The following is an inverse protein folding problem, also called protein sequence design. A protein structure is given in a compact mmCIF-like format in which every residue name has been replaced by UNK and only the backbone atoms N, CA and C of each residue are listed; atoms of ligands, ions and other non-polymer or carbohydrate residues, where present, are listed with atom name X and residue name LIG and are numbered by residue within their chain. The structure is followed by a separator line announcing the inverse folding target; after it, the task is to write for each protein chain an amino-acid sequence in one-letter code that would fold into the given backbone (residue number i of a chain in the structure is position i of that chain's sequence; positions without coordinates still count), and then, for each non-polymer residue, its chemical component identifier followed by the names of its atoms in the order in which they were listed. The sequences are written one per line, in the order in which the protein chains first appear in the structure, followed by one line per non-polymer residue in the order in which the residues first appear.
data_IF_375901463253
#
_entry.id   IF_375901463253
#
_cell.length_a   1.000
_cell.length_b   1.000
_cell.length_c   1.000
_cell.angle_alpha   90.00
_cell.angle_beta   90.00
_cell.angle_gamma   90.00
#
_symmetry.space_group_name_H-M   'P 1'
#
loop_
_entity.id
_entity.type
_entity.pdbx_description
1 polymer ?
#
# COMPACT_ATOMS: atom_id res chain seq x y z
N UNK A 1 -15.01 56.56 7.33
CA UNK A 1 -15.41 55.37 6.16
C UNK A 1 -13.89 54.81 6.80
N UNK A 2 -13.49 54.51 8.00
CA UNK A 2 -11.80 53.69 8.24
C UNK A 2 -12.13 52.86 9.47
N UNK A 3 -12.87 52.41 10.18
CA UNK A 3 -12.96 51.87 11.60
C UNK A 3 -13.44 50.36 11.10
N UNK A 4 -14.01 49.79 10.43
CA UNK A 4 -14.56 48.87 10.47
C UNK A 4 -13.64 47.52 9.16
N UNK A 5 -12.98 48.20 8.62
CA UNK A 5 -11.59 47.68 7.30
C UNK A 5 -10.88 47.57 8.33
N UNK A 6 -10.04 47.72 9.12
CA UNK A 6 -9.19 47.06 10.28
C UNK A 6 -9.64 45.95 11.03
N UNK A 7 -10.86 46.07 11.13
CA UNK A 7 -11.37 44.78 12.11
C UNK A 7 -11.35 43.73 11.55
N UNK A 8 -12.05 43.66 9.86
CA UNK A 8 -12.18 42.47 8.94
C UNK A 8 -10.46 42.06 8.65
N UNK A 9 -9.75 43.28 8.24
CA UNK A 9 -8.33 42.90 7.85
C UNK A 9 -7.78 42.11 9.06
N UNK A 10 -7.64 42.25 10.31
CA UNK A 10 -6.74 41.79 11.26
C UNK A 10 -7.80 40.47 11.54
N UNK A 11 -9.08 40.15 11.65
CA UNK A 11 -9.75 38.99 11.72
C UNK A 11 -9.40 38.20 11.22
N UNK A 12 -9.09 38.35 9.41
CA UNK A 12 -8.88 37.68 8.26
C UNK A 12 -7.28 37.08 8.62
N UNK A 13 -6.55 37.66 8.85
CA UNK A 13 -5.08 37.50 8.99
C UNK A 13 -4.47 36.51 10.59
N UNK A 14 -5.62 37.08 11.47
CA UNK A 14 -5.83 35.76 13.02
C UNK A 14 -6.34 34.33 12.29
N UNK A 15 -7.12 34.53 11.16
CA UNK A 15 -8.05 33.07 10.47
C UNK A 15 -6.78 32.46 10.03
N UNK A 16 -6.54 33.22 8.87
CA UNK A 16 -5.34 32.42 7.87
C UNK A 16 -4.18 31.87 8.98
N UNK A 17 -3.89 32.91 10.04
CA UNK A 17 -2.52 31.95 10.89
C UNK A 17 -2.94 31.04 11.42
N UNK A 18 -4.20 31.16 11.93
CA UNK A 18 -4.97 29.63 12.95
C UNK A 18 -5.02 28.49 12.06
N UNK A 19 -5.84 28.62 10.57
CA UNK A 19 -5.78 27.65 9.50
C UNK A 19 -4.11 26.78 8.78
N UNK A 20 -3.27 28.08 8.81
CA UNK A 20 -1.94 27.80 8.67
C UNK A 20 -1.51 26.40 9.94
N UNK A 21 -1.60 27.41 11.01
CA UNK A 21 -0.97 26.48 12.02
C UNK A 21 -1.62 25.34 12.16
N UNK A 22 -2.79 25.03 11.74
CA UNK A 22 -3.50 24.08 11.85
C UNK A 22 -3.66 22.75 10.95
N UNK A 23 -3.86 23.41 9.86
CA UNK A 23 -3.43 22.22 8.80
C UNK A 23 -2.14 22.19 8.05
N UNK A 24 -1.70 22.96 8.29
CA UNK A 24 -0.06 22.70 6.87
C UNK A 24 1.38 23.70 7.80
N UNK A 25 1.18 23.85 8.80
CA UNK A 25 2.18 23.76 9.49
C UNK A 25 3.29 22.86 10.01
N UNK A 26 4.47 22.45 9.48
CA UNK A 26 4.87 21.34 10.05
C UNK A 26 5.83 21.17 11.48
N UNK A 27 6.20 22.31 11.82
CA UNK A 27 6.85 22.28 13.07
C UNK A 27 6.45 22.33 14.29
N UNK A 28 4.64 22.33 14.12
CA UNK A 28 3.66 22.37 15.39
C UNK A 28 3.53 20.39 15.67
N UNK A 29 3.96 20.07 16.73
CA UNK A 29 3.81 18.97 17.21
C UNK A 29 2.19 18.10 17.35
N UNK A 30 1.32 19.30 17.70
CA UNK A 30 0.23 19.16 18.04
C UNK A 30 -0.71 19.49 16.93
N UNK A 31 -0.53 19.67 15.94
CA UNK A 31 -1.72 19.91 15.29
C UNK A 31 -2.53 18.41 14.31
N UNK A 32 -3.44 19.14 13.18
CA UNK A 32 -3.75 18.24 12.27
C UNK A 32 -3.26 18.03 11.37
N UNK A 33 -1.99 18.45 10.83
CA UNK A 33 -1.69 18.70 9.35
C UNK A 33 -1.10 17.42 8.66
N UNK A 34 -0.81 16.34 9.26
CA UNK A 34 -0.34 14.84 8.89
C UNK A 34 -1.51 14.07 8.87
N UNK A 35 -2.98 14.43 9.02
CA UNK A 35 -3.99 13.39 9.44
C UNK A 35 -4.62 14.21 8.09
N UNK A 36 -4.86 15.84 7.96
CA UNK A 36 -5.31 16.14 6.72
C UNK A 36 -4.48 15.98 5.46
N UNK A 37 -3.42 15.92 5.07
CA UNK A 37 -2.38 15.38 4.59
C UNK A 37 -2.83 13.69 4.12
N UNK A 38 -2.90 12.66 5.35
CA UNK A 38 -3.08 11.84 5.02
C UNK A 38 -4.93 10.89 4.63
N UNK A 39 -5.59 12.03 4.84
CA UNK A 39 -7.04 12.45 4.21
C UNK A 39 -7.44 12.75 3.15
N UNK A 40 -6.75 13.69 2.65
CA UNK A 40 -6.16 13.93 1.07
C UNK A 40 -5.78 12.28 0.47
N UNK A 41 -4.75 12.12 1.38
CA UNK A 41 -3.65 10.54 0.22
C UNK A 41 -5.12 9.88 -0.07
N UNK A 42 -5.94 9.42 1.32
CA UNK A 42 -6.81 8.41 1.34
C UNK A 42 -7.68 8.98 0.13
N UNK A 43 -8.49 9.48 0.26
CA UNK A 43 -9.56 10.14 -0.80
C UNK A 43 -9.16 10.19 -2.60
N UNK A 44 -7.34 10.69 -2.42
CA UNK A 44 -7.42 10.18 -4.38
C UNK A 44 -7.74 8.75 -4.21
N UNK A 45 -6.81 7.67 -3.23
CA UNK A 45 -6.44 6.65 -3.91
C UNK A 45 -7.93 5.79 -3.65
N UNK A 46 -8.65 6.14 -3.05
CA UNK A 46 -10.30 5.63 -3.03
C UNK A 46 -11.17 6.15 -3.96
N UNK A 47 -10.62 7.02 -4.52
CA UNK A 47 -11.42 7.84 -5.72
C UNK A 47 -10.81 7.07 -7.15
N UNK A 48 -9.13 6.85 -6.69
CA UNK A 48 -8.91 5.87 -8.22
C UNK A 48 -9.53 4.80 -7.99
N UNK A 49 -9.68 3.92 -6.82
CA UNK A 49 -10.14 2.50 -6.96
C UNK A 49 -11.61 2.75 -7.38
N UNK A 50 -12.49 3.95 -7.00
CA UNK A 50 -13.76 3.95 -7.73
C UNK A 50 -13.63 3.87 -9.37
N UNK A 51 -13.12 4.82 -9.81
CA UNK A 51 -12.59 4.85 -11.21
C UNK A 51 -12.64 3.56 -12.02
N UNK A 52 -11.40 2.41 -11.23
CA UNK A 52 -11.46 1.00 -11.82
C UNK A 52 -12.91 0.25 -11.53
N UNK A 53 -13.44 0.73 -10.44
CA UNK A 53 -14.81 -0.41 -10.47
C UNK A 53 -16.15 0.61 -10.84
N UNK A 54 -15.85 1.57 -11.61
CA UNK A 54 -16.69 2.47 -12.84
C UNK A 54 -16.36 1.18 -14.30
N UNK A 55 -15.71 0.55 -14.13
CA UNK A 55 -15.65 -0.47 -15.37
C UNK A 55 -16.09 -1.44 -15.26
N UNK A 56 -16.89 -1.85 -14.06
CA UNK A 56 -17.57 -3.44 -14.05
C UNK A 56 -18.84 -3.10 -14.07
N UNK A 57 -19.17 -3.46 -14.44
CA UNK A 57 -20.96 -3.00 -15.16
C UNK A 57 -21.59 -3.26 -13.89
N UNK A 58 -21.51 -4.90 -13.50
CA UNK A 58 -22.57 -5.05 -12.60
C UNK A 58 -22.34 -4.38 -11.40
N UNK A 59 -21.26 -3.79 -10.84
CA UNK A 59 -20.73 -3.08 -9.46
C UNK A 59 -21.59 -1.46 -9.87
N UNK A 60 -21.60 -1.30 -11.25
CA UNK A 60 -21.38 0.81 -11.51
C UNK A 60 -23.13 0.49 -11.57
N UNK A 61 -23.70 -0.63 -12.45
CA UNK A 61 -25.01 0.19 -12.79
C UNK A 61 -26.11 0.09 -11.96
N UNK A 62 -25.98 -0.96 -10.74
CA UNK A 62 -26.96 -0.66 -9.67
C UNK A 62 -26.55 0.06 -8.79
N UNK A 63 -25.01 1.12 -8.80
CA UNK A 63 -24.73 1.83 -7.68
C UNK A 63 -24.17 3.41 -8.34
N UNK A 64 -24.72 3.92 -9.58
CA UNK A 64 -24.05 4.87 -10.07
C UNK A 64 -24.26 6.40 -9.33
N UNK A 65 -25.60 6.30 -8.29
CA UNK A 65 -25.82 7.97 -8.02
C UNK A 65 -24.44 7.55 -6.64
N UNK A 66 -24.01 6.26 -6.15
CA UNK A 66 -23.06 6.92 -5.07
C UNK A 66 -21.54 6.95 -5.68
N UNK A 67 -21.56 6.37 -6.71
CA UNK A 67 -20.17 6.84 -7.68
C UNK A 67 -20.32 8.40 -7.92
N UNK A 68 -21.18 8.99 -8.31
CA UNK A 68 -21.29 10.23 -9.15
C UNK A 68 -21.33 11.14 -7.93
N UNK A 69 -22.19 10.81 -6.62
CA UNK A 69 -21.89 11.60 -5.33
C UNK A 69 -20.39 11.48 -4.52
N UNK A 70 -19.82 10.39 -4.81
CA UNK A 70 -18.44 10.27 -4.33
C UNK A 70 -17.43 11.12 -5.18
N UNK A 71 -17.41 11.17 -6.29
CA UNK A 71 -16.58 12.10 -7.15
C UNK A 71 -17.09 13.26 -7.11
N UNK A 72 -17.97 13.78 -7.17
CA UNK A 72 -18.49 15.38 -6.94
C UNK A 72 -18.01 15.96 -5.29
N UNK A 73 -18.38 14.99 -4.01
CA UNK A 73 -17.72 15.31 -3.13
C UNK A 73 -16.29 15.22 -2.91
N UNK A 74 -15.38 14.09 -3.20
CA UNK A 74 -14.27 14.09 -2.93
C UNK A 74 -13.34 15.32 -4.44
N UNK A 75 -13.65 15.96 -5.38
CA UNK A 75 -13.47 17.45 -5.90
C UNK A 75 -13.88 18.05 -5.16
N UNK A 76 -14.88 18.42 -4.75
CA UNK A 76 -15.37 19.68 -3.57
C UNK A 76 -14.17 19.74 -3.03
N UNK A 77 -14.07 18.64 -1.58
CA UNK A 77 -12.98 18.36 -1.09
C UNK A 77 -11.31 18.86 -1.44
N UNK A 78 -10.92 18.46 -2.60
CA UNK A 78 -9.61 18.23 -3.35
C UNK A 78 -9.36 20.21 -4.07
N UNK A 79 -10.50 21.19 -4.27
CA UNK A 79 -10.87 22.33 -4.91
C UNK A 79 -11.19 23.34 -3.24
N UNK A 80 -11.64 22.56 -2.64
CA UNK A 80 -11.29 23.32 -1.17
C UNK A 80 -10.33 23.50 -0.35
N UNK A 81 -9.33 22.07 -0.80
CA UNK A 81 -7.77 22.35 -0.15
C UNK A 81 -6.94 23.14 -0.76
N UNK A 82 -7.14 23.00 -2.34
CA UNK A 82 -6.50 23.98 -3.47
C UNK A 82 -6.90 25.69 -2.80
N UNK A 83 -7.83 25.85 -2.45
CA UNK A 83 -8.18 27.31 -2.32
C UNK A 83 -7.59 27.58 -1.32
N UNK A 84 -7.82 26.59 -0.19
CA UNK A 84 -7.01 26.90 1.40
C UNK A 84 -5.56 27.49 1.31
N UNK A 85 -4.41 26.36 0.61
CA UNK A 85 -3.94 26.43 0.64
C UNK A 85 -3.26 28.10 -0.42
N UNK A 86 -4.00 28.35 -1.51
CA UNK A 86 -4.16 29.39 -1.77
C UNK A 86 -4.05 30.66 -0.84
N UNK A 87 -4.87 30.68 -0.39
CA UNK A 87 -5.12 31.54 0.89
C UNK A 87 -4.72 31.63 1.79
N UNK A 88 -3.75 31.05 2.17
CA UNK A 88 -2.75 30.61 3.12
C UNK A 88 -1.48 31.21 3.12
N UNK A 89 -1.26 30.86 1.49
CA UNK A 89 0.35 30.63 1.19
C UNK A 89 1.09 32.10 1.74
N UNK A 90 0.11 33.25 1.84
CA UNK A 90 1.38 34.34 2.25
C UNK A 90 1.82 33.76 4.13
N UNK A 91 1.48 32.87 4.53
CA UNK A 91 1.90 32.68 6.21
C UNK A 91 3.07 31.52 5.64
N UNK A 92 3.50 30.81 3.97
CA UNK A 92 3.89 29.74 4.35
C UNK A 92 5.46 30.04 4.54
N UNK A 93 6.37 30.15 5.09
CA UNK A 93 7.68 30.19 5.13
C UNK A 93 8.37 30.48 3.48
N UNK A 94 7.93 29.35 2.83
CA UNK A 94 8.55 29.23 1.58
C UNK A 94 8.24 30.03 0.90
N UNK A 95 6.99 31.06 0.52
CA UNK A 95 6.58 31.45 -0.24
C UNK A 95 6.54 33.50 0.16
N UNK A 96 6.44 33.34 1.96
CA UNK A 96 6.49 34.80 2.87
C UNK A 96 6.69 35.82 2.02
N UNK A 97 8.30 35.46 1.33
CA UNK A 97 9.67 36.42 0.85
C UNK A 97 9.37 36.65 -0.32
N UNK A 98 8.40 36.29 -0.83
CA UNK A 98 7.80 36.75 -2.42
C UNK A 98 7.18 38.19 -2.37
N UNK A 99 7.12 38.79 -3.75
CA UNK A 99 5.98 39.99 -3.78
C UNK A 99 5.23 40.04 -3.96
N UNK A 100 4.51 38.54 -4.51
CA UNK A 100 2.92 38.27 -4.36
C UNK A 100 3.45 36.75 -3.81
N UNK A 101 2.67 36.55 -2.62
CA UNK A 101 3.11 34.83 -2.44
C UNK A 101 1.92 34.19 -2.68
N UNK A 102 0.76 34.79 -3.55
CA UNK A 102 -0.38 33.71 -3.51
C UNK A 102 0.39 33.49 -4.81
N UNK A 103 0.84 34.11 -5.93
CA UNK A 103 0.99 33.95 -7.79
C UNK A 103 2.03 33.07 -7.02
N UNK A 104 3.33 33.20 -6.32
CA UNK A 104 4.29 32.20 -6.12
C UNK A 104 3.99 31.18 -5.87
N UNK A 105 2.99 30.80 -5.12
CA UNK A 105 2.12 29.46 -4.77
C UNK A 105 1.75 28.51 -5.76
N UNK A 106 0.91 29.88 -6.67
CA UNK A 106 0.19 29.09 -8.23
C UNK A 106 1.27 28.77 -8.96
N UNK A 107 2.36 29.73 -9.19
CA UNK A 107 3.38 28.99 -10.04
C UNK A 107 3.83 27.72 -9.77
N UNK A 108 3.82 27.51 -8.25
CA UNK A 108 4.94 26.22 -7.78
C UNK A 108 4.38 24.70 -8.55
N UNK A 109 5.49 23.86 -8.74
CA UNK A 109 4.93 22.43 -9.51
C UNK A 109 4.10 22.07 -8.31
N UNK A 110 3.85 22.04 -7.10
CA UNK A 110 2.53 21.42 -6.43
C UNK A 110 1.29 22.29 -6.49
N UNK A 111 1.12 23.62 -6.76
CA UNK A 111 -0.18 24.06 -7.25
C UNK A 111 -0.58 23.82 -8.52
N UNK A 112 0.26 23.70 -9.34
CA UNK A 112 0.14 23.40 -10.75
C UNK A 112 -0.57 21.60 -10.57
N UNK A 113 -0.04 20.80 -10.05
CA UNK A 113 -0.57 19.81 -10.12
C UNK A 113 -2.09 19.70 -9.19
N UNK A 114 -1.80 20.01 -8.32
CA UNK A 114 -3.14 20.12 -7.34
C UNK A 114 -4.27 20.97 -8.42
N UNK A 115 -3.80 21.83 -9.18
CA UNK A 115 -4.69 22.36 -10.12
C UNK A 115 -5.56 21.46 -11.32
N UNK A 116 -4.12 20.58 -11.77
CA UNK A 116 -4.56 19.90 -12.81
C UNK A 116 -5.00 18.37 -12.42
N UNK A 117 -5.80 17.81 -11.13
CA UNK A 117 -6.09 17.21 -10.75
C UNK A 117 -7.94 17.52 -10.48
N UNK A 118 -7.90 18.63 -10.57
CA UNK A 118 -9.34 19.28 -10.24
C UNK A 118 -9.80 19.92 -11.85
N UNK A 119 -9.05 19.99 -12.76
CA UNK A 119 -9.61 21.14 -13.84
C UNK A 119 -10.56 19.88 -14.58
N UNK A 120 -10.22 18.78 -14.86
CA UNK A 120 -11.05 17.70 -15.64
C UNK A 120 -12.97 18.07 -15.37
N UNK A 121 -13.16 18.33 -14.05
CA UNK A 121 -14.42 18.44 -13.53
C UNK A 121 -14.97 19.98 -14.07
N UNK A 122 -13.87 21.23 -13.66
CA UNK A 122 -14.65 22.41 -14.35
C UNK A 122 -14.11 22.53 -15.62
N UNK A 123 -13.74 21.73 -16.28
CA UNK A 123 -13.38 21.75 -17.56
C UNK A 123 -14.88 21.22 -18.26
N UNK A 124 -15.57 20.30 -17.81
CA UNK A 124 -16.45 19.39 -18.03
C UNK A 124 -17.44 20.48 -18.18
N UNK A 125 -17.94 21.23 -16.59
CA UNK A 125 -18.92 22.33 -16.64
C UNK A 125 -19.14 22.96 -17.50
N UNK A 126 -17.83 23.68 -18.04
CA UNK A 126 -17.51 24.99 -18.94
C UNK A 126 -17.51 24.47 -20.24
N UNK A 127 -17.40 23.28 -20.54
CA UNK A 127 -17.07 23.22 -22.02
C UNK A 127 -17.94 21.63 -22.18
N UNK A 128 -18.81 21.29 -23.15
CA UNK A 128 -19.37 19.99 -23.77
C UNK A 128 -18.71 19.60 -24.03
N UNK A 129 -17.03 18.62 -23.43
CA UNK A 129 -16.17 17.98 -23.61
C UNK A 129 -16.84 16.77 -23.70
N UNK A 130 -16.49 15.99 -24.57
CA UNK A 130 -16.45 14.08 -24.33
C UNK A 130 -16.60 13.81 -23.15
N UNK A 131 -17.21 13.21 -22.29
CA UNK A 131 -17.48 12.93 -21.38
C UNK A 131 -16.72 11.55 -21.21
N UNK A 132 -15.86 11.02 -21.74
CA UNK A 132 -15.16 9.82 -22.30
C UNK A 132 -13.37 10.23 -21.75
N UNK A 133 -13.12 11.45 -22.59
CA UNK A 133 -11.66 12.53 -22.23
C UNK A 133 -11.85 13.11 -20.82
N UNK A 134 -12.44 13.66 -20.45
CA UNK A 134 -13.01 13.81 -18.80
C UNK A 134 -12.93 13.09 -17.92
N UNK A 135 -13.54 11.61 -18.08
CA UNK A 135 -13.13 10.54 -17.48
C UNK A 135 -11.78 10.45 -17.23
N UNK A 136 -11.25 10.19 -18.67
CA UNK A 136 -10.18 9.79 -18.87
C UNK A 136 -8.89 10.58 -17.90
N UNK A 137 -9.04 12.17 -17.82
CA UNK A 137 -8.40 12.72 -17.44
C UNK A 137 -8.77 12.73 -15.92
N UNK A 138 -9.60 11.91 -15.03
CA UNK A 138 -9.44 11.87 -13.52
C UNK A 138 -8.10 11.10 -13.45
N UNK A 139 -7.87 10.11 -13.97
CA UNK A 139 -6.29 10.07 -13.88
C UNK A 139 -4.89 10.89 -13.87
N UNK A 140 -5.54 12.16 -13.78
CA UNK A 140 -4.21 13.09 -13.56
C UNK A 140 -4.08 13.24 -11.86
N UNK A 141 -5.54 13.33 -11.37
CA UNK A 141 -5.60 12.57 -10.00
C UNK A 141 -4.10 12.21 -9.00
N UNK A 142 -3.69 11.44 -10.17
CA UNK A 142 -2.86 10.31 -9.60
C UNK A 142 -1.29 11.35 -9.46
N UNK A 143 -1.43 12.54 -10.18
CA UNK A 143 -0.24 13.24 -10.06
C UNK A 143 0.01 13.59 -8.77
N UNK A 144 -1.46 14.12 -7.77
CA UNK A 144 -1.42 14.12 -6.49
C UNK A 144 -0.49 13.88 -5.44
N UNK A 145 -0.33 12.12 -5.72
CA UNK A 145 0.37 11.47 -4.63
C UNK A 145 1.49 12.14 -4.94
N UNK A 146 2.39 12.79 -6.11
CA UNK A 146 3.86 13.10 -5.96
C UNK A 146 4.20 13.88 -4.66
N UNK A 147 2.86 14.63 -4.14
CA UNK A 147 2.96 15.87 -2.91
C UNK A 147 3.48 15.23 -1.86
N UNK A 148 3.28 13.44 -1.48
CA UNK A 148 3.38 13.10 -0.60
C UNK A 148 4.97 12.64 -0.63
N UNK A 149 4.69 11.77 -1.77
CA UNK A 149 6.64 10.98 -2.25
C UNK A 149 7.39 12.15 -2.45
N UNK A 150 7.43 13.48 -2.92
CA UNK A 150 8.84 14.48 -3.62
C UNK A 150 9.38 14.83 -1.76
N UNK A 151 8.91 15.22 -1.18
CA UNK A 151 9.65 15.34 0.04
C UNK A 151 10.17 14.59 1.03
N UNK A 152 9.52 13.00 0.81
CA UNK A 152 10.23 11.73 1.39
C UNK A 152 11.03 11.59 0.51
N UNK A 153 10.95 11.58 -0.39
CA UNK A 153 12.27 11.46 -1.43
C UNK A 153 13.41 12.48 -1.29
N UNK A 154 13.21 13.45 -1.32
CA UNK A 154 14.55 14.70 -0.70
C UNK A 154 14.67 14.09 0.24
N UNK A 155 13.54 14.37 1.40
CA UNK A 155 14.54 13.49 3.04
C UNK A 155 15.00 12.65 2.87
N UNK A 156 14.96 11.46 2.30
CA UNK A 156 15.83 10.07 2.43
C UNK A 156 16.89 10.43 1.68
N UNK A 157 17.02 11.45 0.37
CA UNK A 157 18.26 11.58 -0.25
C UNK A 157 19.68 12.44 0.65
N UNK A 158 18.84 13.40 1.48
CA UNK A 158 19.70 14.21 1.82
C UNK A 158 20.09 13.42 3.45
N UNK A 159 19.23 12.23 4.10
CA UNK A 159 19.73 11.42 4.85
C UNK A 159 21.00 10.67 4.57
N UNK A 160 21.16 10.16 3.21
CA UNK A 160 21.44 9.66 2.62
C UNK A 160 22.66 9.79 1.73
N UNK A 161 23.46 10.81 1.74
CA UNK A 161 23.60 11.35 0.91
C UNK A 161 25.14 11.13 0.18
N UNK A 162 25.64 10.57 1.70
CA UNK A 162 27.20 9.98 1.83
C UNK A 162 27.36 8.38 2.01
N UNK A 163 25.97 8.28 2.01
CA UNK A 163 25.92 6.74 1.79
C UNK A 163 25.73 6.00 0.33
N UNK A 164 26.40 4.90 0.59
CA UNK A 164 26.51 3.79 -0.89
C UNK A 164 25.15 3.85 -1.34
N UNK A 165 25.62 3.27 -2.95
CA UNK A 165 24.33 2.95 -3.40
C UNK A 165 22.71 1.83 -3.27
N UNK A 166 24.17 0.70 -2.53
CA UNK A 166 23.53 -0.45 -1.73
C UNK A 166 22.89 0.06 0.14
N UNK A 167 23.85 0.60 0.52
CA UNK A 167 23.01 1.14 1.84
C UNK A 167 21.50 2.00 1.31
N UNK A 168 21.64 2.82 0.12
CA UNK A 168 19.85 3.64 0.23
C UNK A 168 19.40 2.15 -0.26
N UNK A 169 19.41 1.34 -1.17
CA UNK A 169 18.73 -0.01 -0.90
C UNK A 169 18.11 -0.81 0.29
N UNK A 170 19.19 -0.92 1.07
CA UNK A 170 19.13 -1.28 2.41
C UNK A 170 18.11 -0.16 3.82
N UNK A 171 18.14 0.96 3.09
CA UNK A 171 17.25 1.98 4.30
C UNK A 171 16.12 1.77 3.61
N UNK A 172 15.98 1.71 2.38
CA UNK A 172 14.40 2.27 1.61
C UNK A 172 13.45 0.48 1.97
N UNK A 173 14.17 -0.44 2.35
CA UNK A 173 13.16 -1.35 2.28
C UNK A 173 13.75 -2.12 3.70
N UNK A 174 14.46 -2.29 4.65
CA UNK A 174 14.45 -2.15 5.77
C UNK A 174 14.29 -1.00 7.14
N UNK A 175 13.95 -0.65 8.27
CA UNK A 175 13.59 0.39 9.06
C UNK A 175 15.42 0.41 9.75
N UNK A 176 15.64 1.62 9.15
CA UNK A 176 17.02 2.56 9.82
C UNK A 176 16.96 3.86 10.34
N UNK A 177 17.56 3.74 10.60
CA UNK A 177 17.63 5.40 10.99
C UNK A 177 17.75 6.54 9.86
N UNK A 178 17.80 6.09 8.80
CA UNK A 178 18.32 6.96 7.55
C UNK A 178 17.20 6.56 6.80
N UNK A 179 16.53 5.85 7.09
CA UNK A 179 14.90 5.30 6.25
C UNK A 179 14.41 6.37 6.50
N UNK A 180 14.06 7.61 6.91
CA UNK A 180 13.21 8.15 6.22
C UNK A 180 11.48 8.08 6.98
N UNK A 181 10.78 9.22 6.10
CA UNK A 181 9.26 8.82 5.89
C UNK A 181 9.35 7.90 4.55
N UNK A 182 10.31 7.98 3.25
CA UNK A 182 10.04 7.06 2.42
C UNK A 182 9.78 5.49 2.48
N UNK A 183 10.77 5.18 3.80
CA UNK A 183 10.38 3.74 3.72
C UNK A 183 9.33 3.18 4.38
N UNK A 184 8.49 3.84 5.32
CA UNK A 184 6.77 4.25 5.27
C UNK A 184 5.98 4.17 4.05
N UNK A 185 6.14 4.94 3.57
CA UNK A 185 5.63 4.93 1.95
C UNK A 185 5.88 3.56 1.41
N UNK A 186 6.85 3.29 1.26
CA UNK A 186 7.32 1.98 0.47
C UNK A 186 6.73 0.66 1.46
N UNK A 187 6.81 0.44 2.63
CA UNK A 187 6.26 -0.42 3.17
C UNK A 187 4.56 -0.39 3.09
N UNK A 188 3.51 0.66 3.09
CA UNK A 188 2.33 1.31 2.85
C UNK A 188 1.90 0.44 1.52
N UNK A 189 2.73 0.92 0.26
CA UNK A 189 2.54 0.87 -1.04
C UNK A 189 2.74 -1.05 -1.21
N UNK A 190 3.82 -1.84 -0.47
CA UNK A 190 3.93 -3.01 -0.57
C UNK A 190 2.51 -3.73 0.35
N UNK A 191 2.33 -3.27 1.13
CA UNK A 191 1.09 -3.91 2.05
C UNK A 191 -0.17 -3.79 0.80
N UNK A 192 -0.77 -2.79 0.38
CA UNK A 192 -1.59 -2.17 -0.62
C UNK A 192 -1.70 -2.73 -1.38
N UNK A 193 -0.31 -3.06 -1.82
CA UNK A 193 -0.54 -4.23 -3.37
C UNK A 193 -0.63 -5.46 -2.67
N UNK A 194 -0.28 -6.11 -1.71
CA UNK A 194 -0.58 -7.16 -1.13
C UNK A 194 -2.32 -7.60 -0.49
N UNK A 195 -2.83 -6.34 -0.27
CA UNK A 195 -4.11 -6.58 0.02
C UNK A 195 -5.06 -6.31 -1.20
N UNK A 196 -4.32 -5.77 -2.42
CA UNK A 196 -5.09 -5.24 -3.81
C UNK A 196 -5.27 -6.79 -4.58
N UNK A 197 -4.05 -7.89 -4.43
CA UNK A 197 -3.73 -8.73 -4.84
C UNK A 197 -4.44 -10.02 -4.49
N UNK A 198 -4.56 -9.87 -3.14
CA UNK A 198 -5.46 -11.14 -2.26
C UNK A 198 -7.04 -10.99 -2.91
N UNK A 199 -7.21 -9.61 -2.75
CA UNK A 199 -8.62 -9.18 -3.24
C UNK A 199 -9.16 -9.85 -4.59
N UNK A 200 -7.71 -9.54 -5.71
CA UNK A 200 -8.23 -9.97 -6.76
C UNK A 200 -8.49 -11.74 -7.09
N UNK A 201 -7.50 -11.92 -6.17
CA UNK A 201 -7.44 -13.76 -5.99
C UNK A 201 -9.01 -13.98 -5.30
N UNK A 202 -10.03 -13.36 -4.67
CA UNK A 202 -10.98 -13.57 -3.76
C UNK A 202 -12.01 -12.97 -5.34
N UNK A 203 -11.64 -12.01 -6.13
CA UNK A 203 -12.47 -11.90 -7.09
C UNK A 203 -12.61 -13.07 -8.18
N UNK A 204 -11.64 -13.26 -8.57
CA UNK A 204 -11.58 -14.13 -9.08
C UNK A 204 -12.16 -15.19 -9.33
N UNK A 205 -12.39 -16.11 -8.03
CA UNK A 205 -13.04 -16.79 -7.81
C UNK A 205 -14.74 -17.05 -7.95
N UNK A 206 -15.23 -15.90 -8.38
CA UNK A 206 -16.19 -15.47 -8.32
C UNK A 206 -16.18 -16.15 -10.20
N UNK A 207 -17.22 -16.75 -10.64
CA UNK A 207 -17.53 -17.04 -12.27
C UNK A 207 -17.86 -16.13 -12.75
N UNK A 208 -18.81 -15.31 -12.20
CA UNK A 208 -19.59 -13.94 -12.58
C UNK A 208 -18.50 -12.61 -12.63
N UNK A 209 -17.39 -12.71 -12.13
CA UNK A 209 -16.94 -11.38 -11.80
C UNK A 209 -15.43 -11.83 -13.36
N UNK A 210 -14.94 -13.22 -12.89
CA UNK A 210 -14.05 -13.36 -13.43
C UNK A 210 -14.31 -13.57 -15.25
N UNK A 211 -15.83 -13.76 -15.70
CA UNK A 211 -15.72 -13.51 -16.75
C UNK A 211 -15.52 -12.21 -17.54
N UNK A 212 -15.58 -11.07 -17.16
CA UNK A 212 -15.57 -9.97 -17.21
C UNK A 212 -14.48 -9.49 -17.35
N UNK A 213 -13.48 -9.64 -16.44
CA UNK A 213 -12.19 -9.17 -15.64
C UNK A 213 -11.18 -10.61 -15.63
N UNK A 214 -11.21 -11.13 -16.92
CA UNK A 214 -10.20 -12.34 -16.40
C UNK A 214 -9.00 -11.68 -16.85
N UNK A 215 -8.81 -10.84 -18.01
CA UNK A 215 -7.50 -10.30 -18.47
C UNK A 215 -7.01 -9.35 -17.54
N UNK A 216 -7.96 -8.89 -16.64
CA UNK A 216 -7.27 -7.64 -15.67
C UNK A 216 -6.91 -8.30 -14.67
N UNK A 217 -7.49 -9.33 -14.00
CA UNK A 217 -6.87 -10.20 -13.23
C UNK A 217 -5.30 -10.82 -13.57
N UNK A 218 -5.11 -11.53 -14.18
CA UNK A 218 -3.93 -11.41 -15.06
C UNK A 218 -2.45 -10.33 -14.79
N UNK A 219 -2.96 -9.58 -15.67
CA UNK A 219 -2.49 -8.30 -15.51
C UNK A 219 -1.98 -8.20 -14.17
N UNK A 220 -3.04 -7.72 -13.53
CA UNK A 220 -2.79 -7.33 -12.10
C UNK A 220 -1.73 -8.10 -11.29
N UNK A 221 -2.37 -10.02 -11.64
CA UNK A 221 -0.74 -11.06 -10.66
C UNK A 221 0.45 -10.60 -11.17
N UNK A 222 0.44 -10.54 -12.87
CA UNK A 222 1.61 -10.05 -13.20
C UNK A 222 2.30 -9.13 -12.97
N UNK A 223 2.11 -8.12 -12.41
CA UNK A 223 2.65 -6.73 -11.75
C UNK A 223 2.64 -6.79 -10.15
N UNK A 224 1.88 -7.36 -9.71
CA UNK A 224 2.10 -7.96 -8.02
C UNK A 224 2.95 -8.64 -7.86
N UNK A 225 2.99 -9.70 -8.41
CA UNK A 225 4.60 -10.64 -8.77
C UNK A 225 5.62 -9.67 -8.87
N UNK A 226 5.83 -9.10 -9.97
CA UNK A 226 7.01 -7.83 -10.51
C UNK A 226 7.72 -6.98 -9.44
N UNK A 227 6.16 -6.46 -8.82
CA UNK A 227 6.56 -5.52 -7.15
C UNK A 227 7.14 -5.91 -6.47
N UNK A 228 6.53 -7.55 -5.93
CA UNK A 228 7.34 -8.53 -4.99
C UNK A 228 8.41 -9.02 -5.08
N UNK A 229 8.72 -9.46 -6.36
CA UNK A 229 9.98 -9.70 -6.88
C UNK A 229 11.18 -8.51 -6.88
N UNK A 230 10.53 -8.03 -7.47
CA UNK A 230 11.77 -6.81 -7.32
C UNK A 230 12.14 -6.36 -5.49
N UNK A 231 10.98 -6.25 -4.67
CA UNK A 231 11.33 -6.00 -3.21
C UNK A 231 11.93 -7.21 -2.82
N UNK A 232 11.71 -8.37 -3.32
CA UNK A 232 12.38 -9.52 -2.73
C UNK A 232 14.16 -9.41 -3.23
N UNK A 233 14.38 -9.08 -4.32
CA UNK A 233 15.72 -8.76 -5.07
C UNK A 233 16.52 -7.81 -4.44
N UNK A 234 15.39 -6.69 -3.97
CA UNK A 234 16.41 -5.56 -3.08
C UNK A 234 16.87 -5.74 -2.05
N UNK A 235 15.85 -6.32 -1.09
CA UNK A 235 16.30 -7.58 0.06
C UNK A 235 17.65 -8.59 0.15
N UNK A 236 17.51 -8.75 -0.83
CA UNK A 236 18.90 -9.80 -0.83
C UNK A 236 20.03 -9.30 -1.67
N UNK A 237 19.54 -7.85 -2.46
CA UNK A 237 21.01 -7.21 -3.10
C UNK A 237 21.64 -6.24 -1.84
N UNK A 238 20.75 -6.01 -0.63
CA UNK A 238 21.09 -5.24 0.21
C UNK A 238 21.66 -5.83 1.52
N UNK A 239 21.07 -7.22 1.40
CA UNK A 239 21.70 -7.94 3.03
C UNK A 239 22.96 -8.00 3.27
N UNK A 240 24.42 -8.06 2.67
CA UNK A 240 25.47 -7.65 3.38
C UNK A 240 25.26 -6.70 3.86
N UNK A 241 24.45 -5.12 3.73
CA UNK A 241 24.86 -3.81 5.34
C UNK A 241 24.37 -4.34 6.12
N UNK A 242 23.79 -5.33 6.26
CA UNK A 242 23.55 -5.40 7.90
C UNK A 242 24.69 -6.46 8.56
N UNK A 243 25.04 -6.14 9.73
CA UNK A 243 26.37 -6.64 10.38
C UNK A 243 26.16 -7.74 10.63
N UNK A 244 25.12 -8.50 10.97
CA UNK A 244 24.90 -10.13 10.97
C UNK A 244 25.01 -10.87 9.58
N UNK A 245 25.14 -10.09 8.16
CA UNK A 245 25.20 -10.72 7.37
C UNK A 245 26.28 -10.26 5.48
N UNK A 246 27.51 -10.43 7.15
CA UNK A 246 28.85 -10.19 5.90
C UNK A 246 29.22 -11.37 4.87
N UNK A 247 29.73 -10.73 3.59
CA UNK A 247 30.08 -12.14 2.51
C UNK A 247 28.61 -11.57 1.69
N UNK A 248 30.14 -12.20 0.31
CA UNK A 248 29.02 -11.62 -1.30
C UNK A 248 27.99 -12.71 -1.30
N UNK A 249 28.37 -13.88 -0.85
CA UNK A 249 27.69 -15.33 -1.18
C UNK A 249 27.17 -15.49 -0.14
N UNK A 250 27.88 -16.20 1.15
CA UNK A 250 27.15 -16.77 2.13
C UNK A 250 26.35 -16.02 3.05
N UNK A 251 26.56 -14.42 2.58
CA UNK A 251 25.87 -13.34 3.68
C UNK A 251 24.29 -13.28 2.46
N UNK A 252 24.53 -13.16 1.62
CA UNK A 252 23.05 -13.11 1.01
C UNK A 252 22.21 -14.33 0.88
N UNK A 253 22.82 -15.63 0.79
CA UNK A 253 21.96 -16.98 1.16
C UNK A 253 21.71 -17.39 2.65
N UNK A 254 22.45 -16.94 4.06
CA UNK A 254 21.86 -16.79 5.15
C UNK A 254 20.70 -15.67 5.47
N UNK A 255 20.74 -14.62 4.57
CA UNK A 255 19.52 -13.65 4.74
C UNK A 255 18.85 -14.21 3.52
N UNK A 256 18.56 -15.01 2.56
CA UNK A 256 17.41 -15.86 2.41
C UNK A 256 16.81 -16.99 2.70
N UNK A 257 17.34 -17.40 3.59
CA UNK A 257 17.06 -18.72 4.99
C UNK A 257 16.17 -17.95 5.96
N UNK A 258 16.28 -16.54 5.81
CA UNK A 258 15.65 -15.77 7.33
C UNK A 258 14.46 -16.00 6.75
N UNK A 259 13.42 -16.12 8.17
CA UNK A 259 12.02 -16.12 7.86
C UNK A 259 11.38 -15.20 7.06
N UNK A 260 11.42 -13.98 7.77
CA UNK A 260 10.84 -13.12 6.59
C UNK A 260 11.23 -13.07 5.15
N UNK A 261 12.27 -13.25 4.53
CA UNK A 261 13.17 -13.42 3.54
C UNK A 261 12.37 -14.98 2.66
N UNK A 262 12.02 -16.05 3.38
CA UNK A 262 11.03 -16.96 3.07
C UNK A 262 9.55 -16.61 2.78
N UNK A 263 9.51 -16.03 3.36
CA UNK A 263 7.77 -15.39 3.12
C UNK A 263 7.64 -14.67 2.13
N UNK A 264 9.09 -13.69 1.63
CA UNK A 264 8.85 -12.93 0.20
C UNK A 264 8.81 -13.97 -0.69
N UNK A 265 9.66 -15.35 -0.50
CA UNK A 265 10.28 -15.91 -1.19
C UNK A 265 8.53 -16.98 -2.10
N UNK A 266 8.25 -17.13 -0.83
CA UNK A 266 6.71 -17.75 -0.87
C UNK A 266 5.58 -17.19 -1.72
N UNK A 267 5.83 -15.92 -1.26
CA UNK A 267 4.58 -15.08 -1.95
C UNK A 267 4.59 -15.05 -3.23
N UNK A 268 5.60 -14.74 -4.25
CA UNK A 268 6.33 -14.68 -5.27
C UNK A 268 6.19 -16.49 -6.20
N UNK A 269 6.95 -17.69 -5.33
CA UNK A 269 6.97 -18.83 -5.82
C UNK A 269 5.70 -19.58 -6.78
N UNK A 270 4.73 -19.20 -6.31
CA UNK A 270 3.64 -20.01 -7.16
C UNK A 270 3.70 -19.52 -8.73
N UNK A 271 3.94 -18.09 -9.21
CA UNK A 271 3.83 -17.78 -10.30
C UNK A 271 5.04 -18.21 -11.15
N UNK A 272 6.56 -18.01 -10.86
CA UNK A 272 7.23 -18.63 -11.62
C UNK A 272 7.64 -20.13 -11.54
N UNK A 273 6.78 -21.11 -10.35
CA UNK A 273 6.48 -22.47 -10.73
C UNK A 273 5.88 -22.76 -11.56
N UNK A 274 4.42 -22.04 -11.74
CA UNK A 274 4.03 -22.19 -12.84
C UNK A 274 4.32 -22.20 -14.20
N UNK A 275 5.16 -20.71 -14.47
CA UNK A 275 5.65 -20.20 -15.87
C UNK A 275 6.79 -21.97 -15.99
N UNK A 276 7.44 -21.95 -15.29
CA UNK A 276 8.23 -23.11 -15.62
C UNK A 276 8.09 -24.04 -15.81
N UNK A 277 7.25 -24.83 -15.02
CA UNK A 277 6.51 -26.09 -14.92
C UNK A 277 5.26 -26.53 -15.47
N UNK A 278 4.39 -25.88 -16.16
CA UNK A 278 3.23 -25.95 -16.90
C UNK A 278 3.20 -27.05 -17.93
N UNK A 279 4.52 -27.33 -18.13
CA UNK A 279 4.63 -28.08 -19.42
C UNK A 279 4.21 -29.25 -18.84
N UNK A 280 4.85 -29.75 -17.60
CA UNK A 280 5.23 -31.09 -17.12
C UNK A 280 3.73 -31.25 -15.91
N UNK A 281 3.27 -30.51 -15.59
CA UNK A 281 2.22 -30.96 -14.00
C UNK A 281 0.76 -29.69 -14.64
N UNK A 282 -0.07 -30.71 -14.36
CA UNK A 282 -1.23 -29.47 -14.40
C UNK A 282 -1.08 -28.69 -12.99
N UNK A 283 -0.55 -27.21 -12.94
CA UNK A 283 -0.40 -26.62 -11.63
C UNK A 283 -1.35 -26.08 -10.93
N UNK A 284 -2.48 -26.12 -11.40
CA UNK A 284 -4.16 -24.83 -11.18
C UNK A 284 -4.04 -25.31 -9.98
N UNK A 285 -3.67 -25.73 -8.65
CA UNK A 285 -3.59 -26.10 -7.81
C UNK A 285 -2.41 -25.15 -6.99
N UNK A 286 -1.54 -24.73 -7.88
CA UNK A 286 0.04 -23.75 -7.68
C UNK A 286 -1.11 -22.34 -7.04
N UNK A 287 -2.30 -21.84 -8.02
CA UNK A 287 -3.41 -20.37 -7.75
C UNK A 287 -3.69 -20.85 -6.53
N UNK A 288 -4.08 -21.84 -5.60
CA UNK A 288 -4.24 -21.65 -4.11
C UNK A 288 -2.98 -20.79 -3.54
N UNK A 289 -2.08 -21.53 -3.40
CA UNK A 289 -0.81 -20.60 -3.04
C UNK A 289 0.13 -19.33 -2.75
N UNK A 290 -0.91 -18.72 -4.16
CA UNK A 290 -1.20 -17.28 -4.92
C UNK A 290 -1.41 -16.47 -3.19
N UNK A 291 -2.24 -17.23 -2.00
CA UNK A 291 -2.94 -16.50 -0.85
C UNK A 291 -1.17 -16.58 0.30
N UNK A 292 -0.52 -17.48 -0.58
CA UNK A 292 0.83 -17.42 0.90
C UNK A 292 1.16 -15.75 0.67
N UNK A 293 0.79 -15.12 -0.32
CA UNK A 293 1.34 -13.62 -0.43
C UNK A 293 0.22 -12.52 0.54
N UNK A 294 -0.65 -13.59 1.50
CA UNK A 294 -1.14 -12.67 2.66
C UNK A 294 0.27 -12.64 3.85
N UNK A 295 1.04 -13.63 3.91
CA UNK A 295 1.93 -13.89 5.05
C UNK A 295 2.81 -12.80 4.89
N UNK A 296 2.84 -12.32 3.90
CA UNK A 296 3.44 -11.02 4.05
C UNK A 296 3.43 -9.56 5.42
N UNK A 297 1.91 -9.71 5.29
CA UNK A 297 1.19 -9.15 6.22
C UNK A 297 1.97 -9.17 7.71
N UNK A 298 2.16 -10.33 7.89
CA UNK A 298 2.64 -10.93 9.11
C UNK A 298 3.60 -10.15 9.66
N UNK A 299 4.30 -9.41 9.03
CA UNK A 299 5.42 -8.47 8.90
C UNK A 299 5.28 -7.51 9.65
N UNK A 300 4.03 -7.09 9.25
CA UNK A 300 4.05 -5.49 9.30
C UNK A 300 3.04 -5.54 10.57
N UNK A 301 2.70 -6.61 11.34
CA UNK A 301 1.86 -6.69 12.52
C UNK A 301 2.73 -6.82 13.57
N UNK A 302 3.29 -6.27 14.67
CA UNK A 302 3.62 -6.83 15.73
C UNK A 302 3.43 -7.90 16.40
N UNK A 303 2.35 -8.04 16.53
CA UNK A 303 1.51 -9.37 17.47
C UNK A 303 1.68 -10.30 16.63
N UNK A 304 2.02 -10.63 15.66
CA UNK A 304 2.28 -12.07 14.79
C UNK A 304 3.93 -11.97 15.12
N UNK A 305 5.03 -10.77 15.38
CA UNK A 305 6.63 -11.03 16.12
C UNK A 305 6.11 -11.74 17.27
N UNK A 306 5.47 -11.31 18.38
CA UNK A 306 5.29 -11.54 19.60
C UNK A 306 4.49 -13.29 19.17
N UNK A 307 3.97 -13.89 18.48
CA UNK A 307 3.40 -14.73 17.94
C UNK A 307 4.21 -15.69 17.82
N UNK A 308 4.90 -15.48 17.09
CA UNK A 308 6.14 -16.60 16.75
C UNK A 308 7.47 -16.66 17.77
N UNK A 309 7.54 -15.42 18.54
CA UNK A 309 8.55 -15.56 19.55
C UNK A 309 7.37 -16.57 20.63
N UNK A 310 6.64 -16.68 20.96
CA UNK A 310 5.75 -17.19 21.80
C UNK A 310 5.61 -19.20 21.59
N UNK A 311 5.35 -19.29 20.45
CA UNK A 311 5.50 -20.44 19.25
C UNK A 311 7.08 -20.85 19.76
N UNK A 312 8.16 -20.30 19.02
CA UNK A 312 9.38 -20.67 19.22
C UNK A 312 9.33 -21.40 20.68
N UNK A 313 9.06 -20.36 21.27
CA UNK A 313 9.40 -20.77 22.60
C UNK A 313 8.77 -22.16 23.24
N UNK A 314 7.60 -22.17 22.85
CA UNK A 314 6.78 -23.78 23.38
C UNK A 314 7.11 -24.79 22.51
N UNK A 315 7.64 -24.58 21.77
CA UNK A 315 7.68 -25.50 20.29
C UNK A 315 8.20 -26.74 20.80
N UNK A 316 9.46 -27.06 22.01
CA UNK A 316 9.72 -28.70 22.80
C UNK A 316 8.82 -29.26 23.34
N UNK A 317 7.85 -28.25 23.89
CA UNK A 317 6.61 -28.60 25.09
C UNK A 317 5.35 -29.52 23.38
N UNK A 318 5.35 -28.36 22.45
CA UNK A 318 4.09 -28.88 21.51
C UNK A 318 4.97 -30.46 20.85
N UNK A 319 5.81 -30.33 20.60
CA UNK A 319 6.40 -31.47 20.36
C UNK A 319 5.92 -32.66 20.86
N UNK A 320 6.54 -32.47 22.12
CA UNK A 320 6.28 -33.47 23.08
C UNK A 320 4.81 -33.48 23.37
N UNK A 321 3.77 -32.79 22.99
CA UNK A 321 2.60 -33.44 23.12
C UNK A 321 1.68 -34.45 21.53
N UNK A 322 2.37 -33.56 20.37
CA UNK A 322 2.30 -34.08 19.46
C UNK A 322 2.42 -35.19 19.25
N UNK A 323 4.02 -35.45 20.12
CA UNK A 323 4.80 -37.12 19.90
C UNK A 323 3.64 -38.24 20.93
N UNK A 324 3.35 -37.55 22.08
CA UNK A 324 2.39 -38.25 22.75
C UNK A 324 0.99 -38.11 21.90
N UNK A 325 0.69 -37.67 21.54
CA UNK A 325 -0.86 -37.62 20.53
C UNK A 325 -0.78 -38.77 19.74
N UNK A 326 0.30 -38.53 18.72
CA UNK A 326 0.80 -39.88 17.42
C UNK A 326 0.67 -40.79 18.18
N UNK A 327 1.03 -41.19 19.24
CA UNK A 327 1.57 -42.29 20.32
C UNK A 327 -0.01 -42.82 20.38
N UNK A 328 -0.45 -41.99 20.98
CA UNK A 328 -1.91 -42.33 21.44
C UNK A 328 -2.95 -43.01 20.22
N UNK A 329 -2.93 -42.16 19.36
CA UNK A 329 -3.51 -42.52 17.98
C UNK A 329 -2.95 -44.16 17.33
N UNK A 330 -1.80 -44.06 17.19
CA UNK A 330 -1.59 -45.37 16.78
C UNK A 330 -1.74 -46.28 17.24
N UNK A 331 -1.48 -46.42 19.14
CA UNK A 331 -2.21 -47.71 19.60
C UNK A 331 -4.07 -48.09 19.98
N UNK A 332 -4.45 -46.82 19.65
CA UNK A 332 -5.75 -46.36 19.53
C UNK A 332 -6.22 -47.80 18.33
N UNK A 333 -5.55 -46.88 17.09
CA UNK A 333 -5.72 -47.85 15.47
C UNK A 333 -5.40 -48.75 15.69
N UNK A 334 -4.26 -49.41 15.94
CA UNK A 334 -3.75 -50.79 16.48
C UNK A 334 -4.64 -51.39 17.14
N UNK A 335 -5.19 -51.28 18.43
CA UNK A 335 -6.20 -51.95 19.38
C UNK A 335 -7.66 -52.18 18.91
N UNK A 336 -7.86 -51.07 18.04
CA UNK A 336 -9.05 -51.02 17.00
C UNK A 336 -9.01 -51.79 16.29
N UNK A 337 -8.34 -52.03 15.22
CA UNK A 337 -7.73 -53.03 14.42
C UNK A 337 -7.89 -54.65 14.93
N UNK A 338 -7.17 -55.00 16.12
CA UNK A 338 -7.12 -56.15 16.65
C UNK A 338 -8.64 -56.41 17.30
N UNK A 339 -9.26 -55.91 17.87
CA UNK A 339 -10.53 -56.44 18.62
C UNK A 339 -11.68 -56.27 17.55
N UNK A 340 -11.77 -54.73 16.44
CA UNK A 340 -13.15 -55.00 15.72
C UNK A 340 -12.77 -55.44 14.30
N UNK A 341 -11.33 -55.77 14.04
CA UNK A 341 -11.22 -56.70 12.27
C UNK A 341 -11.49 -58.24 12.69
N UNK A 342 -11.94 -58.28 13.48
CA UNK A 342 -12.63 -59.61 13.84
C UNK A 342 -14.01 -59.76 13.93
N UNK A 343 -14.60 -58.90 14.20
CA UNK A 343 -16.10 -58.34 14.78
C UNK A 343 -17.17 -57.76 13.06
N UNK A 344 -16.10 -57.10 12.33
CA UNK A 344 -16.36 -55.87 11.33
C UNK A 344 -15.43 -56.31 10.36
N UNK A 345 -15.06 -57.31 9.61
CA UNK A 345 -14.38 -57.91 8.44
C UNK A 345 -14.31 -57.00 7.20
N UNK A 346 -15.29 -56.97 6.66
CA UNK A 346 -16.05 -56.07 5.76
C UNK A 346 -15.48 -54.36 5.74
N UNK A 347 -14.93 -54.03 6.86
CA UNK A 347 -14.89 -52.26 7.21
C UNK A 347 -13.62 -52.22 6.78
N UNK A 348 -12.37 -53.24 7.35
CA UNK A 348 -11.22 -53.03 7.56
C UNK A 348 -10.09 -53.99 6.11
N UNK A 349 -11.18 -53.98 5.33
CA UNK A 349 -10.30 -54.54 4.52
C UNK A 349 -9.42 -53.65 3.52
#
# INVERSE_FOLDING_TARGET
MSLQSLSFASLNLRIRKRVFDLFFNHQIKKNYCNQFEHFITYMIVLNMAGLVLEHIPVIYETREHLFHIFDVVSLAIFSIEYALRLYVAPEDPAFSSAKYPRLAYFKSPFAIIDLISILPFYLGALFDADLRVLRALRLLRLFKLFRALAPAVNEFLELNQDKSYRYKIYALVNETPTSGNLHHIFDMFIVTWVILSVLAVIFESVQSINYYLHSEFIILDGIAVAIFSTEYLMRIYSSPEDPKYKGWLLGRLRSASRPTSIIDLLAILPFYLEAVLHHLFDLRFLRVFRLMRLLKLARYSGATQSLFIVIKREWPVMKAAVFIMLLLVMLAACLGYLFEHEAQPDKFE
#
